data_IF_062012466038
#
_entry.id   IF_062012466038
#
_cell.length_a   1.000
_cell.length_b   1.000
_cell.length_c   1.000
_cell.angle_alpha   90.00
_cell.angle_beta   90.00
_cell.angle_gamma   90.00
#
_symmetry.space_group_name_H-M   'P 1'
#
loop_
_entity.id
_entity.type
_entity.pdbx_description
1 polymer ?
#
# COMPACT_ATOMS: atom_id res chain seq x y z
N UNK A 1 -27.76 -3.49 12.46
CA UNK A 1 -26.45 -3.49 12.97
C UNK A 1 -24.84 -3.92 11.92
N UNK A 2 -24.26 -3.11 11.83
CA UNK A 2 -22.87 -3.73 10.67
C UNK A 2 -22.50 -4.54 11.73
N UNK A 3 -21.82 -5.73 11.11
CA UNK A 3 -20.84 -6.19 11.96
C UNK A 3 -19.35 -5.96 11.82
N UNK A 4 -19.28 -5.12 11.14
CA UNK A 4 -17.43 -5.11 10.46
C UNK A 4 -17.98 -3.32 10.17
N UNK A 5 -17.12 -2.59 10.44
CA UNK A 5 -16.50 -1.10 9.96
C UNK A 5 -15.33 -1.16 9.53
N UNK A 6 -15.11 -0.42 8.21
CA UNK A 6 -13.45 -0.52 7.85
C UNK A 6 -13.27 0.82 6.74
N UNK A 7 -12.23 0.87 6.51
CA UNK A 7 -11.38 1.62 5.50
C UNK A 7 -10.59 1.30 4.91
N UNK A 8 -10.42 1.34 3.57
CA UNK A 8 -9.27 0.81 2.53
C UNK A 8 -9.19 2.02 1.60
N UNK A 9 -7.70 1.67 1.52
CA UNK A 9 -7.05 2.43 0.53
C UNK A 9 -5.69 1.29 -0.34
N UNK A 10 -6.18 1.85 -1.76
CA UNK A 10 -5.57 0.83 -2.80
C UNK A 10 -4.81 2.02 -3.87
N UNK A 11 -3.60 2.22 -2.96
CA UNK A 11 -2.91 3.20 -3.89
C UNK A 11 -1.74 2.34 -5.05
N UNK A 12 -1.94 2.78 -6.36
CA UNK A 12 -1.37 2.29 -7.55
C UNK A 12 -0.23 3.43 -7.91
N UNK A 13 1.28 2.70 -7.73
CA UNK A 13 1.78 3.76 -8.21
C UNK A 13 2.39 3.25 -9.69
N UNK A 14 1.96 3.52 -10.77
CA UNK A 14 2.48 3.03 -12.27
C UNK A 14 3.21 4.61 -12.94
N UNK A 15 3.98 3.86 -13.43
CA UNK A 15 5.20 4.79 -13.54
C UNK A 15 6.06 4.39 -15.16
N UNK A 16 6.02 5.06 -15.83
CA UNK A 16 6.40 5.01 -17.25
C UNK A 16 8.15 5.26 -17.10
N UNK A 17 9.06 4.40 -16.50
CA UNK A 17 10.14 4.53 -15.78
C UNK A 17 10.36 3.04 -16.78
N UNK A 18 11.78 3.31 -16.96
CA UNK A 18 12.73 2.26 -17.38
C UNK A 18 12.93 1.31 -15.79
N UNK A 19 13.18 -0.20 -15.66
CA UNK A 19 14.00 -0.47 -14.30
C UNK A 19 12.97 -0.56 -13.26
N UNK A 20 11.83 -1.81 -13.62
CA UNK A 20 10.55 -2.21 -12.93
C UNK A 20 10.97 -2.64 -11.52
N UNK A 21 11.71 -3.11 -11.28
CA UNK A 21 12.41 -2.96 -9.68
C UNK A 21 13.13 -2.63 -8.94
N UNK A 22 13.41 -1.21 -9.72
CA UNK A 22 14.34 -0.18 -8.61
C UNK A 22 13.27 0.85 -8.43
N UNK A 23 12.66 0.95 -7.07
CA UNK A 23 12.04 1.58 -6.50
C UNK A 23 12.24 2.52 -5.04
N UNK A 24 13.55 2.71 -5.25
CA UNK A 24 14.42 3.49 -3.46
C UNK A 24 13.74 5.39 -3.64
N UNK A 25 13.66 5.82 -5.17
CA UNK A 25 13.59 6.84 -5.55
C UNK A 25 11.68 7.58 -4.86
N UNK A 26 11.33 6.00 -4.98
CA UNK A 26 9.74 6.31 -4.72
C UNK A 26 9.16 5.95 -3.35
N UNK A 27 9.58 4.43 -3.13
CA UNK A 27 9.03 3.93 -1.99
C UNK A 27 10.30 3.73 -0.91
N UNK A 28 9.82 3.88 0.53
CA UNK A 28 10.88 3.29 1.52
C UNK A 28 11.85 2.66 1.31
N UNK A 29 13.33 2.44 1.18
CA UNK A 29 13.96 1.30 1.31
C UNK A 29 14.00 0.30 2.25
N UNK A 30 13.07 0.61 3.54
CA UNK A 30 13.48 0.05 4.34
C UNK A 30 12.16 -1.78 4.22
N UNK A 31 10.94 -1.36 3.22
CA UNK A 31 10.34 -2.21 2.72
C UNK A 31 10.55 -2.65 1.23
N UNK A 32 11.82 -2.40 1.02
CA UNK A 32 12.14 -2.94 -0.60
C UNK A 32 13.42 -4.14 -0.63
N UNK A 33 14.18 -4.58 0.81
CA UNK A 33 14.66 -5.51 1.11
C UNK A 33 14.48 -6.67 0.34
N UNK A 34 13.47 -7.03 0.43
CA UNK A 34 13.30 -8.65 -0.38
C UNK A 34 14.04 -8.54 -2.09
N UNK A 35 13.44 -7.51 -2.67
CA UNK A 35 13.96 -7.52 -4.15
C UNK A 35 15.72 -7.61 -4.07
N UNK A 36 16.46 -7.08 -3.34
CA UNK A 36 17.73 -7.06 -3.01
C UNK A 36 18.05 -8.32 -2.29
N UNK A 37 17.57 -9.27 -2.06
CA UNK A 37 17.55 -10.61 -1.36
C UNK A 37 17.86 -11.89 -2.68
N UNK A 38 17.11 -11.45 -3.59
CA UNK A 38 17.37 -12.66 -5.05
C UNK A 38 18.36 -11.88 -6.14
N UNK A 39 18.79 -12.82 -6.52
CA UNK A 39 20.20 -12.54 -7.57
C UNK A 39 19.37 -12.85 -9.01
N UNK A 40 18.39 -13.64 -8.89
CA UNK A 40 17.79 -14.22 -10.47
C UNK A 40 16.75 -12.85 -10.82
N UNK A 41 16.62 -11.77 -10.27
CA UNK A 41 15.89 -10.68 -11.01
C UNK A 41 14.87 -10.93 -12.15
N UNK A 42 15.57 -11.09 -13.17
CA UNK A 42 14.64 -11.12 -14.37
C UNK A 42 13.79 -12.53 -14.39
N UNK A 43 13.97 -13.44 -13.50
CA UNK A 43 12.74 -14.39 -13.53
C UNK A 43 11.44 -14.09 -12.63
N UNK A 44 11.15 -13.13 -11.73
CA UNK A 44 10.49 -12.51 -10.62
C UNK A 44 9.43 -12.13 -11.32
N UNK A 45 7.79 -13.23 -11.39
CA UNK A 45 6.40 -12.58 -11.96
C UNK A 45 6.19 -11.29 -10.58
N UNK A 46 6.19 -11.97 -9.42
CA UNK A 46 5.39 -10.60 -8.74
C UNK A 46 6.25 -11.09 -7.39
N UNK A 47 5.96 -9.65 -6.35
CA UNK A 47 6.92 -9.68 -5.30
C UNK A 47 5.27 -9.08 -4.29
N UNK A 48 5.20 -9.78 -3.38
CA UNK A 48 4.31 -9.56 -2.25
C UNK A 48 4.60 -9.56 -0.50
N UNK A 49 4.46 -8.67 0.14
CA UNK A 49 4.23 -8.76 1.12
C UNK A 49 2.42 -8.58 2.14
N UNK A 50 2.63 -9.34 3.17
CA UNK A 50 1.52 -8.45 4.20
C UNK A 50 1.85 -8.51 5.62
N UNK A 51 1.80 -7.25 6.32
CA UNK A 51 1.95 -6.83 7.38
C UNK A 51 0.70 -6.54 8.23
N UNK A 52 0.40 -7.44 9.31
CA UNK A 52 -0.78 -7.10 9.65
C UNK A 52 -0.93 -6.69 11.15
N UNK A 53 -1.77 -5.92 11.51
CA UNK A 53 -1.20 -5.03 13.05
C UNK A 53 -2.67 -4.89 13.61
N UNK A 54 -2.44 -5.23 14.82
CA UNK A 54 -3.90 -5.11 16.24
C UNK A 54 -3.83 -4.15 16.89
N UNK A 55 -3.98 -2.98 16.55
CA UNK A 55 -4.14 -2.04 17.26
C UNK A 55 -5.48 -1.43 18.13
N UNK A 56 -5.13 -2.25 19.27
CA UNK A 56 -6.30 -2.72 20.12
C UNK A 56 -8.13 -2.59 19.73
N UNK A 57 -7.80 -3.22 18.96
CA UNK A 57 -9.19 -3.17 18.00
C UNK A 57 -9.45 -3.00 17.07
N UNK A 58 -8.32 -2.21 16.53
CA UNK A 58 -8.71 -1.89 14.90
C UNK A 58 -7.36 -2.80 14.47
N UNK A 59 -7.92 -3.69 13.54
CA UNK A 59 -7.29 -4.54 12.62
C UNK A 59 -6.98 -3.61 11.44
N UNK A 60 -5.43 -3.79 10.74
CA UNK A 60 -4.74 -3.07 10.14
C UNK A 60 -4.59 -4.41 9.01
N UNK A 61 -4.97 -4.86 7.98
CA UNK A 61 -3.88 -5.59 6.52
C UNK A 61 -3.49 -4.48 5.92
N UNK A 62 -1.97 -4.50 6.12
CA UNK A 62 -1.01 -3.70 4.84
C UNK A 62 -0.72 -4.82 4.07
N UNK A 63 -0.99 -4.90 2.58
CA UNK A 63 -0.39 -5.96 1.58
C UNK A 63 0.31 -4.77 0.69
N UNK A 64 1.30 -4.71 0.05
CA UNK A 64 2.67 -4.31 -0.55
C UNK A 64 3.10 -4.95 -1.61
N UNK A 65 3.68 -4.36 -2.47
CA UNK A 65 4.85 -4.93 -3.17
C UNK A 65 4.87 -4.50 -5.25
N UNK A 66 5.55 -4.99 -5.85
CA UNK A 66 5.74 -5.07 -6.91
C UNK A 66 4.34 -6.12 -7.63
N UNK A 67 3.25 -5.39 -8.06
CA UNK A 67 2.47 -5.48 -9.09
C UNK A 67 3.16 -5.98 -10.04
N UNK A 68 2.32 -6.99 -10.91
CA UNK A 68 2.35 -7.30 -12.30
C UNK A 68 1.03 -7.58 -12.88
N UNK A 69 0.43 -6.56 -13.73
CA UNK A 69 -1.07 -6.63 -14.48
C UNK A 69 -0.46 -7.89 -15.55
N UNK A 70 0.99 -8.87 -16.20
CA UNK A 70 0.82 -9.64 -17.00
C UNK A 70 1.25 -10.91 -16.33
N UNK A 71 0.94 -11.36 -15.20
CA UNK A 71 1.16 -12.01 -14.63
C UNK A 71 0.38 -13.45 -14.99
N UNK A 72 0.99 -14.49 -14.86
CA UNK A 72 2.35 -15.00 -14.52
C UNK A 72 3.42 -14.61 -15.18
N UNK A 73 3.53 -13.95 -16.10
CA UNK A 73 4.46 -13.17 -16.68
C UNK A 73 6.05 -12.90 -15.99
N UNK A 74 7.03 -12.91 -16.83
CA UNK A 74 8.62 -11.67 -15.71
C UNK A 74 7.77 -10.51 -15.52
N UNK A 75 8.13 -9.59 -14.69
CA UNK A 75 7.60 -7.91 -14.73
C UNK A 75 8.64 -7.34 -15.29
N UNK A 76 7.56 -6.38 -16.61
CA UNK A 76 7.90 -5.77 -17.32
C UNK A 76 7.45 -4.18 -16.57
N UNK A 77 6.38 -3.81 -16.23
CA UNK A 77 5.95 -2.56 -16.05
C UNK A 77 6.28 -2.13 -14.48
N UNK A 78 6.50 -1.20 -14.26
CA UNK A 78 7.02 -0.16 -12.86
C UNK A 78 6.09 0.02 -12.24
N UNK A 79 5.62 -1.35 -11.77
CA UNK A 79 3.70 -0.77 -10.62
C UNK A 79 4.29 -0.97 -9.39
N UNK A 80 3.94 -0.59 -8.25
CA UNK A 80 4.02 -0.42 -6.67
C UNK A 80 2.55 -0.33 -6.46
N UNK A 81 1.96 -1.55 -5.72
CA UNK A 81 0.93 -1.48 -4.83
C UNK A 81 0.69 -0.99 -3.35
N UNK A 82 0.45 -0.22 -2.74
CA UNK A 82 0.10 0.12 -1.39
C UNK A 82 -1.14 -0.44 -1.17
N UNK A 83 -1.89 -1.46 -0.49
CA UNK A 83 -3.38 -1.72 -0.25
C UNK A 83 -3.38 -1.99 1.70
N UNK A 84 -4.13 -0.76 1.80
CA UNK A 84 -4.05 -0.47 3.50
C UNK A 84 -5.44 -0.96 3.72
N UNK A 85 -5.74 -2.11 4.54
CA UNK A 85 -7.49 -2.13 4.85
C UNK A 85 -7.29 -2.18 6.06
N UNK A 86 -8.15 -1.06 6.93
CA UNK A 86 -8.38 -0.76 8.21
C UNK A 86 -9.38 -1.22 8.60
N UNK A 87 -10.41 -1.75 9.21
CA UNK A 87 -11.43 -2.50 10.07
C UNK A 87 -11.37 -3.52 11.82
N UNK A 88 -12.64 -2.79 12.10
CA UNK A 88 -13.25 -3.63 13.37
C UNK A 88 -14.07 -4.11 13.24
N UNK A 89 -14.45 -5.08 14.30
CA UNK A 89 -15.32 -5.96 14.06
C UNK A 89 -16.42 -5.72 15.60
N UNK A 90 -17.63 -5.63 15.29
CA UNK A 90 -18.13 -5.46 16.64
C UNK A 90 -20.04 -5.03 16.55
N UNK A 91 -20.45 -4.41 17.51
CA UNK A 91 -21.55 -3.88 17.46
C UNK A 91 -21.78 -2.82 17.68
N UNK A 92 -21.28 -1.48 16.52
CA UNK A 92 -21.49 -0.31 16.44
C UNK A 92 -22.61 0.43 16.03
N UNK A 93 -22.71 1.87 17.10
CA UNK A 93 -23.87 3.11 17.37
C UNK A 93 -23.10 3.46 15.79
N UNK A 94 -24.24 4.55 15.79
CA UNK A 94 -23.49 5.76 14.83
C UNK A 94 -22.15 6.62 14.89
N UNK A 95 -21.85 6.89 16.70
CA UNK A 95 -21.27 7.37 16.86
C UNK A 95 -19.54 6.30 16.61
N UNK A 96 -19.65 5.28 17.13
CA UNK A 96 -18.61 4.23 16.88
C UNK A 96 -18.33 4.01 15.76
N UNK A 97 -19.26 4.23 14.23
CA UNK A 97 -18.79 4.16 13.34
C UNK A 97 -18.11 5.22 12.96
N UNK A 98 -18.14 6.66 13.50
CA UNK A 98 -17.40 7.61 12.92
C UNK A 98 -15.97 7.58 13.62
N UNK A 99 -16.10 7.62 15.10
CA UNK A 99 -14.48 7.37 15.40
C UNK A 99 -14.24 6.08 14.56
N UNK A 100 -14.35 5.08 14.62
CA UNK A 100 -13.68 4.08 13.79
C UNK A 100 -13.26 4.19 12.41
N UNK A 101 -14.14 5.00 11.51
CA UNK A 101 -13.43 5.60 10.29
C UNK A 101 -11.98 6.71 10.68
N UNK A 102 -12.50 7.38 11.28
CA UNK A 102 -11.78 8.54 11.79
C UNK A 102 -10.10 7.47 12.17
N UNK A 103 -10.01 6.74 13.19
CA UNK A 103 -9.53 6.13 13.79
C UNK A 103 -8.43 5.03 12.73
N UNK A 104 -9.18 4.71 11.59
CA UNK A 104 -8.90 3.83 10.41
C UNK A 104 -8.06 4.75 9.79
N UNK A 105 -8.37 5.91 9.03
CA UNK A 105 -8.26 6.78 8.40
C UNK A 105 -6.80 7.20 9.16
N UNK A 106 -6.41 7.52 10.24
CA UNK A 106 -5.25 8.33 10.86
C UNK A 106 -4.12 6.88 10.31
N UNK A 107 -4.60 5.61 10.68
CA UNK A 107 -3.75 4.83 10.98
C UNK A 107 -3.23 4.49 9.67
N UNK A 108 -4.09 4.30 8.06
CA UNK A 108 -4.17 4.34 6.97
C UNK A 108 -2.66 5.55 6.36
N UNK A 109 -3.17 6.66 6.98
CA UNK A 109 -2.07 7.57 6.11
C UNK A 109 -0.69 7.70 6.85
N UNK A 110 -0.99 7.73 8.00
CA UNK A 110 0.70 7.10 8.93
C UNK A 110 1.51 5.81 8.01
N UNK A 111 0.92 4.68 7.67
CA UNK A 111 1.29 3.37 7.29
C UNK A 111 1.88 4.28 6.25
N UNK A 112 1.11 5.02 5.19
CA UNK A 112 1.29 5.10 3.47
C UNK A 112 2.34 5.97 3.58
N UNK A 113 2.13 7.18 4.43
CA UNK A 113 3.42 8.63 4.29
C UNK A 113 4.55 7.57 4.50
N UNK A 114 5.05 6.99 5.48
CA UNK A 114 5.71 6.38 5.98
C UNK A 114 6.46 5.00 4.51
N UNK A 115 5.33 4.85 3.83
CA UNK A 115 5.58 3.48 2.97
C UNK A 115 6.54 4.39 1.63
N UNK A 116 6.04 5.83 1.24
CA UNK A 116 6.28 6.44 0.02
C UNK A 116 7.54 7.44 0.80
N UNK A 117 8.17 8.40 -0.54
CA UNK A 117 8.92 8.79 -0.57
C UNK A 117 8.64 10.70 -0.55
N UNK A 118 9.16 11.56 -0.52
CA UNK A 118 8.58 12.57 -1.03
C UNK A 118 8.63 13.03 -2.31
N UNK A 119 9.33 12.41 -3.22
CA UNK A 119 9.02 12.40 -4.43
C UNK A 119 7.69 11.63 -5.01
N UNK A 120 7.31 10.69 -4.47
CA UNK A 120 6.32 9.98 -5.07
C UNK A 120 4.89 11.30 -4.61
N UNK A 121 4.98 11.97 -3.39
CA UNK A 121 4.12 12.56 -2.68
C UNK A 121 3.93 13.91 -3.78
N UNK A 122 4.54 14.31 -4.19
CA UNK A 122 5.12 15.38 -5.14
C UNK A 122 4.26 14.73 -6.68
N UNK A 123 4.58 13.28 -7.17
CA UNK A 123 3.85 12.93 -8.01
C UNK A 123 2.74 12.55 -8.00
N UNK A 124 2.13 12.55 -6.98
CA UNK A 124 0.43 12.37 -6.42
C UNK A 124 -0.26 13.60 -6.65
N UNK A 125 0.45 14.84 -5.86
CA UNK A 125 -0.11 16.24 -5.67
C UNK A 125 -0.25 16.52 -7.56
N UNK A 126 1.09 16.55 -8.33
CA UNK A 126 1.20 17.35 -9.62
C UNK A 126 -0.64 16.25 -10.47
N UNK A 127 -0.87 15.24 -10.36
CA UNK A 127 -1.76 14.58 -10.76
C UNK A 127 -3.33 14.83 -10.28
N UNK A 128 -3.30 15.70 -8.99
CA UNK A 128 -4.82 16.16 -8.32
C UNK A 128 -4.64 17.34 -9.05
N UNK A 129 -3.78 17.96 -9.50
CA UNK A 129 -3.95 19.39 -10.12
C UNK A 129 -4.32 19.48 -11.13
N UNK A 130 -4.60 17.99 -11.92
CA UNK A 130 -4.44 17.81 -13.72
C UNK A 130 -5.59 17.54 -14.52
N UNK A 131 -6.66 17.10 -12.72
CA UNK A 131 -7.82 16.96 -13.23
C UNK A 131 -8.99 17.96 -12.89
#
# INVERSE_FOLDING_TARGET
>A
TAGRVGLRYVNLIDLNEPEPLEWKKHVNEQILGIIDFHEEKQFLTRIFHIVEYNFDGLSVKYQFGIANSDYPAQIKKKQFVLDIDAYSHGAFDYGDILNCVEDAHVKIQDIFERSITDETRQLMKQKNDVQ
#
